data_IF_423489631128
#
_entry.id   IF_423489631128
#
_cell.length_a   1.000
_cell.length_b   1.000
_cell.length_c   1.000
_cell.angle_alpha   90.00
_cell.angle_beta   90.00
_cell.angle_gamma   90.00
#
_symmetry.space_group_name_H-M   'P 1'
#
loop_
_entity.id
_entity.type
_entity.pdbx_description
1 polymer ?
#
# COMPACT_ATOMS: atom_id res chain seq x y z
N UNK A 1 15.71 27.49 24.63
CA UNK A 1 14.31 28.68 24.55
C UNK A 1 15.72 29.91 24.96
N UNK A 2 15.99 30.45 23.76
CA UNK A 2 17.11 31.40 24.29
C UNK A 2 17.61 32.34 23.24
N UNK A 3 16.80 32.55 22.14
CA UNK A 3 17.39 32.98 20.79
C UNK A 3 16.80 34.70 20.90
N UNK A 4 15.86 35.80 21.57
CA UNK A 4 15.40 36.51 20.92
C UNK A 4 15.63 37.74 22.18
N UNK A 5 16.52 37.17 23.35
CA UNK A 5 17.03 37.74 24.47
C UNK A 5 17.74 39.02 24.46
N UNK A 6 18.47 39.40 23.19
CA UNK A 6 19.42 40.48 22.79
C UNK A 6 18.71 40.94 21.85
N UNK A 7 18.50 42.05 22.80
CA UNK A 7 18.17 43.42 21.64
C UNK A 7 19.00 43.90 20.62
N UNK A 8 18.63 44.42 19.36
CA UNK A 8 19.68 44.79 18.85
C UNK A 8 19.26 46.67 18.75
N UNK A 9 20.61 47.44 19.14
CA UNK A 9 20.61 48.60 19.39
C UNK A 9 20.59 49.43 18.05
N UNK A 10 19.38 50.05 17.75
CA UNK A 10 18.95 50.74 16.69
C UNK A 10 17.41 51.09 16.23
N UNK A 11 17.31 52.10 15.50
CA UNK A 11 15.79 52.88 15.56
C UNK A 11 14.62 52.40 14.99
N UNK A 12 13.74 51.93 15.26
CA UNK A 12 12.80 51.67 14.22
C UNK A 12 12.05 52.44 13.73
N UNK A 13 12.22 52.17 12.56
CA UNK A 13 11.22 53.27 11.81
C UNK A 13 9.62 53.48 11.91
N UNK A 14 9.36 54.81 11.45
CA UNK A 14 7.53 54.77 11.79
C UNK A 14 6.68 54.05 10.61
N UNK A 15 7.54 54.09 9.20
CA UNK A 15 7.25 53.38 8.26
C UNK A 15 7.06 51.41 8.96
N UNK A 16 8.03 51.02 9.25
CA UNK A 16 7.75 49.55 10.12
C UNK A 16 6.65 49.61 10.95
N UNK A 17 6.54 50.20 11.89
CA UNK A 17 5.48 50.36 13.29
C UNK A 17 3.81 50.32 12.14
N UNK A 18 3.68 51.00 11.08
CA UNK A 18 2.47 50.60 10.49
C UNK A 18 2.17 50.04 9.91
N UNK A 19 3.38 49.00 8.72
CA UNK A 19 3.15 48.16 8.65
C UNK A 19 2.91 47.18 9.59
N UNK A 20 3.35 46.79 10.85
CA UNK A 20 3.15 46.13 11.85
C UNK A 20 1.67 45.98 12.10
N UNK A 21 1.04 47.34 12.48
CA UNK A 21 -0.33 47.81 12.89
C UNK A 21 -1.83 47.38 11.48
N UNK A 22 -0.82 47.32 10.68
CA UNK A 22 -2.02 46.87 9.51
C UNK A 22 -2.12 45.50 9.30
N UNK A 23 -1.09 45.04 10.06
CA UNK A 23 -0.83 43.35 9.84
C UNK A 23 -1.24 42.55 11.34
N UNK A 24 -1.70 43.74 12.05
CA UNK A 24 -2.43 42.98 13.36
C UNK A 24 -1.73 42.64 14.17
N UNK A 25 0.00 43.85 14.35
CA UNK A 25 0.70 43.51 15.23
C UNK A 25 1.59 44.84 15.91
N UNK A 26 1.92 45.32 17.22
CA UNK A 26 2.63 46.17 17.90
C UNK A 26 4.38 45.72 17.15
N UNK A 27 4.97 46.44 16.95
CA UNK A 27 6.80 46.26 16.68
C UNK A 27 7.28 47.35 18.00
N UNK A 28 7.73 45.68 19.00
CA UNK A 28 8.18 46.31 19.77
C UNK A 28 9.83 46.73 19.80
N UNK A 29 10.32 46.02 19.37
CA UNK A 29 12.35 46.00 19.61
C UNK A 29 12.46 45.52 18.15
N UNK A 30 13.96 45.56 18.20
CA UNK A 30 15.00 44.91 17.25
C UNK A 30 15.31 43.83 18.03
N UNK A 31 15.99 42.53 17.64
CA UNK A 31 16.37 41.52 18.42
C UNK A 31 17.57 40.47 17.23
N UNK A 32 18.30 40.21 18.11
CA UNK A 32 19.27 39.33 16.75
C UNK A 32 20.11 40.09 16.40
N UNK A 33 20.32 40.75 15.40
CA UNK A 33 20.57 41.68 14.40
C UNK A 33 19.84 42.67 13.98
N UNK A 34 20.27 43.12 12.60
CA UNK A 34 19.52 44.11 11.84
C UNK A 34 18.33 44.15 11.19
N UNK A 35 17.93 42.54 11.00
CA UNK A 35 17.40 42.21 10.05
C UNK A 35 15.77 41.32 11.37
N UNK A 36 16.02 41.53 12.40
CA UNK A 36 14.54 40.77 13.62
C UNK A 36 14.33 41.45 14.28
N UNK A 37 13.10 41.57 13.89
CA UNK A 37 11.72 42.20 15.13
C UNK A 37 11.22 41.57 15.64
N UNK A 38 10.76 41.77 17.25
CA UNK A 38 9.99 41.28 18.08
C UNK A 38 8.50 42.00 17.75
N UNK A 39 7.75 41.12 17.34
CA UNK A 39 6.11 41.80 16.92
C UNK A 39 5.32 41.13 18.07
N UNK A 40 4.21 41.73 18.80
CA UNK A 40 3.05 41.67 20.11
C UNK A 40 1.95 41.50 19.47
N UNK A 41 1.48 40.49 19.03
CA UNK A 41 -0.18 39.93 18.21
C UNK A 41 -0.84 40.79 19.06
N UNK A 42 -1.96 41.48 18.20
CA UNK A 42 -3.09 41.76 18.93
C UNK A 42 -4.15 40.86 19.20
N UNK A 43 -4.11 39.44 18.45
CA UNK A 43 -5.23 38.65 18.69
C UNK A 43 -4.85 37.89 20.12
N UNK A 44 -3.91 37.35 20.41
CA UNK A 44 -3.78 37.46 21.80
C UNK A 44 -2.20 37.75 22.86
N UNK A 45 -2.04 38.56 22.36
CA UNK A 45 -0.88 39.34 22.98
C UNK A 45 0.12 38.95 23.41
N UNK A 46 1.15 37.68 22.84
CA UNK A 46 1.71 37.35 22.74
C UNK A 46 2.99 37.45 21.84
N UNK A 47 4.23 37.92 21.97
CA UNK A 47 5.25 38.41 21.29
C UNK A 47 5.94 37.22 20.61
N UNK A 48 6.25 37.35 19.42
CA UNK A 48 6.87 36.69 18.23
C UNK A 48 8.17 37.30 17.49
N UNK A 49 9.84 36.67 17.64
CA UNK A 49 10.19 37.36 16.91
C UNK A 49 10.45 37.02 15.41
N UNK A 50 10.23 37.99 13.95
CA UNK A 50 10.03 37.51 12.61
C UNK A 50 10.97 38.16 12.23
N UNK A 51 11.46 38.22 10.62
CA UNK A 51 12.39 38.78 9.69
C UNK A 51 11.95 39.78 9.25
N UNK A 52 12.31 41.58 9.87
CA UNK A 52 12.22 42.46 9.66
C UNK A 52 11.37 42.20 7.60
N UNK A 53 12.31 41.19 6.66
CA UNK A 53 11.94 41.12 5.48
C UNK A 53 10.52 40.53 5.04
N UNK A 54 10.09 39.83 6.24
CA UNK A 54 9.32 38.79 6.26
C UNK A 54 7.61 39.99 6.60
N UNK A 55 7.94 41.01 7.84
CA UNK A 55 7.13 41.89 8.19
C UNK A 55 6.96 42.80 7.58
N UNK A 56 7.65 43.49 5.89
CA UNK A 56 7.80 43.82 4.88
C UNK A 56 6.51 43.46 3.56
N UNK A 57 7.19 42.10 3.68
CA UNK A 57 6.86 41.50 2.17
C UNK A 57 6.34 40.50 2.64
N UNK A 58 5.24 39.99 3.41
CA UNK A 58 4.65 39.04 3.78
C UNK A 58 3.30 39.40 4.55
N UNK A 59 2.77 37.73 5.26
CA UNK A 59 1.83 38.14 6.53
C UNK A 59 2.67 37.13 8.05
N UNK A 60 3.06 37.99 8.54
CA UNK A 60 3.75 37.38 9.73
C UNK A 60 3.18 36.24 10.76
N UNK A 61 3.32 35.53 10.94
CA UNK A 61 2.65 34.51 11.33
C UNK A 61 2.70 34.37 13.06
N UNK A 62 1.71 34.87 13.94
CA UNK A 62 2.08 34.50 15.59
C UNK A 62 2.33 33.13 15.74
N UNK A 63 3.44 32.65 16.34
CA UNK A 63 3.73 31.30 16.76
C UNK A 63 2.97 30.92 18.09
N UNK A 64 2.43 31.53 19.20
CA UNK A 64 1.53 31.39 19.71
C UNK A 64 -0.12 30.96 19.26
N UNK A 65 -0.50 31.88 18.50
CA UNK A 65 -1.81 31.58 17.91
C UNK A 65 -1.29 30.14 17.20
N UNK A 66 -0.36 30.08 16.37
CA UNK A 66 -0.29 29.25 15.58
C UNK A 66 -0.64 27.56 16.74
N UNK A 67 0.51 27.48 17.99
CA UNK A 67 0.74 26.90 18.46
C UNK A 67 -0.72 26.10 19.00
N UNK A 68 -1.36 27.69 20.16
CA UNK A 68 -2.87 27.23 20.20
C UNK A 68 -3.63 26.44 19.09
N UNK A 69 -3.83 27.12 17.89
CA UNK A 69 -4.49 26.45 16.64
C UNK A 69 -4.05 25.02 16.77
N UNK A 70 -2.61 24.60 17.15
CA UNK A 70 -2.44 23.13 16.39
C UNK A 70 -3.39 22.24 17.21
N UNK A 71 -2.90 22.95 18.97
CA UNK A 71 -3.48 21.85 20.49
C UNK A 71 -5.11 21.73 20.40
N UNK A 72 -5.69 23.14 19.95
CA UNK A 72 -7.10 22.73 19.56
C UNK A 72 -7.14 21.76 18.33
N UNK A 73 -6.75 22.09 16.96
CA UNK A 73 -6.63 20.69 15.86
C UNK A 73 -6.86 19.57 16.31
N UNK A 74 -5.09 19.05 17.43
CA UNK A 74 -4.91 18.02 18.24
C UNK A 74 -6.66 17.29 18.86
N UNK A 75 -6.81 18.11 19.66
CA UNK A 75 -8.32 17.97 20.55
C UNK A 75 -9.06 17.50 19.66
N UNK A 76 -9.27 18.33 18.74
CA UNK A 76 -10.76 17.86 17.75
C UNK A 76 -10.56 16.43 16.84
N UNK A 77 -9.30 16.17 16.89
CA UNK A 77 -8.94 14.90 16.17
C UNK A 77 -8.96 13.68 17.47
N UNK A 78 -9.19 14.23 18.79
CA UNK A 78 -9.04 13.41 19.84
C UNK A 78 -8.31 12.75 20.46
N UNK A 79 -6.69 14.01 19.96
CA UNK A 79 -5.30 13.70 20.52
C UNK A 79 -4.84 14.71 21.44
N UNK A 80 -3.94 14.60 22.22
CA UNK A 80 -3.15 15.63 23.11
C UNK A 80 -1.86 15.47 22.50
N UNK A 81 -1.49 16.66 22.10
CA UNK A 81 -0.31 17.18 21.71
C UNK A 81 0.71 17.71 22.51
N UNK A 82 2.33 16.83 22.19
CA UNK A 82 2.91 17.14 23.18
C UNK A 82 4.30 17.83 23.08
N UNK A 83 4.11 18.32 21.93
CA UNK A 83 4.95 18.99 21.31
C UNK A 83 5.27 18.45 19.88
N UNK A 84 6.18 19.69 19.26
CA UNK A 84 7.21 19.78 17.51
C UNK A 84 7.83 18.27 17.88
N UNK A 85 8.40 17.55 16.72
CA UNK A 85 9.18 16.70 16.58
C UNK A 85 10.24 16.92 16.73
N UNK A 86 11.06 16.63 17.40
CA UNK A 86 12.39 16.93 17.57
C UNK A 86 13.39 17.45 16.36
N UNK A 87 13.26 16.25 15.11
CA UNK A 87 14.14 16.20 14.31
C UNK A 87 13.26 16.56 12.64
N UNK A 88 12.15 16.35 12.64
CA UNK A 88 11.42 17.02 11.69
C UNK A 88 10.49 18.31 12.43
N UNK A 89 10.53 19.53 12.30
CA UNK A 89 9.48 20.48 12.79
C UNK A 89 8.59 20.38 11.69
N UNK A 90 8.25 19.73 10.60
CA UNK A 90 6.94 19.82 10.16
C UNK A 90 6.24 18.61 10.41
N UNK A 91 6.22 18.24 11.78
CA UNK A 91 5.83 16.73 12.22
C UNK A 91 5.60 17.16 13.81
N UNK A 92 4.46 16.31 14.54
CA UNK A 92 3.80 17.09 15.64
C UNK A 92 4.07 15.59 15.94
N UNK A 93 3.96 15.87 18.01
CA UNK A 93 4.04 14.34 18.54
C UNK A 93 2.69 14.28 19.47
N UNK A 94 1.55 13.57 18.89
CA UNK A 94 0.68 13.50 19.49
C UNK A 94 0.77 11.93 20.90
N UNK A 95 -0.02 12.34 21.70
CA UNK A 95 -0.75 11.17 22.72
C UNK A 95 -1.66 10.78 22.04
N UNK A 96 -2.08 9.44 21.64
CA UNK A 96 -3.36 8.93 21.01
C UNK A 96 -4.49 8.29 22.59
N UNK A 97 -5.56 8.16 22.35
CA UNK A 97 -6.86 7.64 23.53
C UNK A 97 -6.09 5.94 23.77
N UNK A 98 -5.92 5.39 22.85
CA UNK A 98 -5.35 4.18 23.12
C UNK A 98 -3.36 4.07 23.80
N UNK A 99 -3.35 4.94 24.18
CA UNK A 99 -1.88 5.49 24.88
C UNK A 99 -1.31 5.34 24.70
N UNK A 100 -0.84 5.21 22.84
CA UNK A 100 0.00 5.26 22.59
C UNK A 100 0.72 6.61 21.60
N UNK A 101 1.98 7.02 21.74
CA UNK A 101 2.71 7.92 21.06
C UNK A 101 2.68 8.12 19.55
N UNK A 102 2.09 8.76 18.68
CA UNK A 102 2.03 9.22 17.05
C UNK A 102 3.31 10.33 16.27
N UNK A 103 3.63 10.10 15.65
CA UNK A 103 4.16 11.20 14.84
C UNK A 103 3.53 11.47 13.67
N UNK A 104 2.94 12.86 13.33
CA UNK A 104 2.05 13.25 12.73
C UNK A 104 2.25 14.39 11.77
N UNK A 105 1.92 14.54 10.36
CA UNK A 105 2.03 16.08 10.36
C UNK A 105 0.90 16.66 10.39
N UNK A 106 1.03 18.05 10.53
CA UNK A 106 0.08 18.89 10.98
C UNK A 106 -1.12 19.01 10.13
N UNK A 107 -0.94 18.65 8.74
CA UNK A 107 -2.41 18.98 7.54
C UNK A 107 -2.85 17.64 7.55
N UNK A 108 -2.35 16.35 8.44
CA UNK A 108 -3.16 15.33 8.85
C UNK A 108 -4.00 14.76 10.03
N UNK A 109 -3.51 15.71 10.51
CA UNK A 109 -4.39 16.06 12.09
C UNK A 109 -5.36 17.23 11.69
N UNK A 110 -5.33 18.31 10.50
CA UNK A 110 -6.54 18.95 10.27
C UNK A 110 -7.54 17.97 9.54
N UNK A 111 -6.94 16.97 9.07
CA UNK A 111 -7.93 16.27 8.23
C UNK A 111 -8.88 15.92 9.43
N UNK A 112 -8.17 14.94 10.07
CA UNK A 112 -8.33 14.08 11.39
C UNK A 112 -9.77 14.83 11.65
N UNK A 113 -9.66 16.36 12.38
CA UNK A 113 -10.37 16.84 12.87
C UNK A 113 -11.67 17.69 12.35
N UNK A 114 -11.47 17.71 10.77
CA UNK A 114 -12.24 17.89 9.77
C UNK A 114 -13.31 16.75 9.39
N UNK A 115 -12.96 15.71 10.18
CA UNK A 115 -13.52 14.37 9.68
C UNK A 115 -13.87 13.78 8.23
N UNK A 116 -12.74 14.46 7.65
CA UNK A 116 -12.40 13.84 6.04
C UNK A 116 -11.46 12.74 6.17
N UNK A 117 -11.12 11.98 7.47
CA UNK A 117 -10.78 10.27 7.91
C UNK A 117 -10.11 10.06 9.23
N UNK A 118 -10.20 8.86 9.09
CA UNK A 118 -10.16 8.13 10.98
C UNK A 118 -9.19 8.10 11.07
N UNK A 119 -8.84 8.46 12.86
CA UNK A 119 -7.07 8.54 12.70
C UNK A 119 -6.69 6.77 12.96
N UNK A 120 -5.85 6.57 12.27
CA UNK A 120 -5.02 5.34 13.05
C UNK A 120 -3.91 5.47 13.62
N UNK A 121 -3.83 4.31 14.44
CA UNK A 121 -2.72 3.80 15.32
C UNK A 121 -1.89 3.00 14.48
N UNK A 122 -0.71 3.35 14.24
CA UNK A 122 0.38 1.95 13.43
C UNK A 122 0.52 0.82 14.75
N UNK A 123 0.48 1.13 16.15
CA UNK A 123 0.63 0.03 17.36
C UNK A 123 -0.39 -0.83 17.67
N UNK A 124 -1.40 -0.11 17.24
CA UNK A 124 -2.82 -0.50 17.91
C UNK A 124 -3.33 -1.44 16.47
N UNK A 125 -3.03 -1.06 14.94
CA UNK A 125 -3.10 -1.84 13.95
C UNK A 125 -2.47 -2.73 13.65
N UNK A 126 -0.93 -2.80 14.31
CA UNK A 126 -0.01 -3.72 14.10
C UNK A 126 -0.69 -5.07 15.15
N UNK A 127 -0.72 -4.63 15.99
CA UNK A 127 -1.63 -5.62 17.63
C UNK A 127 -2.80 -6.44 16.83
N UNK A 128 -3.24 -5.72 16.52
CA UNK A 128 -5.08 -6.33 15.87
C UNK A 128 -4.40 -7.42 14.65
N UNK A 129 -3.45 -6.82 13.82
CA UNK A 129 -3.33 -8.09 12.69
C UNK A 129 -1.61 -9.24 13.45
N UNK A 130 -1.64 -8.89 14.38
CA UNK A 130 -0.85 -10.17 15.10
C UNK A 130 -1.85 -11.16 15.62
N UNK A 131 -2.72 -10.52 16.57
CA UNK A 131 -4.20 -11.42 17.52
C UNK A 131 -5.09 -12.28 15.77
N UNK A 132 -4.92 -11.16 15.17
CA UNK A 132 -6.22 -11.60 14.05
C UNK A 132 -5.08 -13.65 13.04
N UNK A 133 -3.86 -13.09 13.24
CA UNK A 133 -2.88 -14.10 13.19
C UNK A 133 -2.87 -14.91 13.79
N UNK A 134 -2.72 -14.97 14.93
CA UNK A 134 -2.67 -15.51 16.41
C UNK A 134 -3.58 -16.97 16.57
N UNK A 135 -4.93 -16.02 16.34
CA UNK A 135 -6.52 -16.98 16.64
C UNK A 135 -6.77 -17.47 15.62
N UNK A 136 -5.91 -17.66 14.58
CA UNK A 136 -5.83 -18.77 13.20
C UNK A 136 -4.50 -19.73 13.32
N UNK A 137 -4.22 -19.87 14.21
CA UNK A 137 -2.52 -20.56 14.21
C UNK A 137 -1.35 -19.83 13.40
N UNK A 138 -1.34 -18.59 13.65
CA UNK A 138 -0.21 -17.90 12.57
C UNK A 138 0.25 -16.96 13.22
N UNK A 139 2.09 -17.14 13.33
CA UNK A 139 2.22 -15.61 13.73
C UNK A 139 2.92 -14.86 12.67
N UNK A 140 2.74 -13.07 12.76
CA UNK A 140 2.99 -12.26 11.97
C UNK A 140 3.98 -12.38 12.10
N UNK A 141 4.94 -12.35 10.91
CA UNK A 141 7.00 -12.07 11.26
C UNK A 141 7.54 -10.68 10.61
N UNK A 142 5.87 -10.41 9.97
CA UNK A 142 6.73 -8.78 9.35
C UNK A 142 6.14 -8.16 8.13
N UNK A 143 6.53 -7.36 7.35
CA UNK A 143 6.30 -6.61 6.46
C UNK A 143 6.58 -7.71 5.21
N UNK A 144 6.01 -7.44 3.80
CA UNK A 144 6.21 -8.52 2.51
C UNK A 144 7.71 -7.72 1.86
N UNK A 145 8.29 -8.97 1.65
CA UNK A 145 10.08 -8.69 1.26
C UNK A 145 9.88 -8.51 -0.29
N UNK A 146 8.23 -8.87 -0.47
CA UNK A 146 8.41 -7.82 -2.04
C UNK A 146 7.87 -6.40 -2.08
N UNK A 147 7.49 -5.85 -0.82
CA UNK A 147 7.23 -4.33 -0.70
C UNK A 147 5.85 -3.89 -0.59
N UNK A 148 5.11 -5.39 -1.42
CA UNK A 148 3.51 -4.96 -1.43
C UNK A 148 2.56 -4.86 -0.09
N UNK A 149 1.94 -3.78 0.14
CA UNK A 149 1.43 -3.15 1.60
C UNK A 149 0.00 -4.12 1.71
N UNK A 150 -0.49 -5.01 0.86
CA UNK A 150 -1.48 -5.80 1.15
C UNK A 150 -1.44 -7.44 1.38
N UNK A 151 0.58 -7.46 1.78
CA UNK A 151 0.68 -8.30 1.85
C UNK A 151 1.50 -8.42 3.41
N UNK A 152 1.92 -9.68 4.32
CA UNK A 152 2.71 -9.60 5.12
C UNK A 152 3.25 -11.33 4.70
N UNK A 153 4.43 -11.71 5.56
CA UNK A 153 4.91 -12.92 5.81
C UNK A 153 4.42 -13.01 7.26
N UNK A 154 3.68 -14.68 6.92
CA UNK A 154 3.16 -15.08 8.11
C UNK A 154 3.98 -16.66 8.75
N UNK A 155 4.09 -16.95 9.85
CA UNK A 155 4.58 -18.32 10.26
C UNK A 155 3.42 -18.95 10.68
N UNK A 156 3.66 -20.27 10.43
CA UNK A 156 2.20 -21.16 10.46
C UNK A 156 2.26 -21.99 11.67
N UNK A 157 1.81 -22.52 13.11
CA UNK A 157 2.24 -23.18 13.92
C UNK A 157 3.32 -24.53 13.78
N UNK A 158 2.54 -24.81 12.38
CA UNK A 158 3.81 -26.26 11.82
C UNK A 158 5.21 -25.62 11.51
N UNK A 159 5.76 -24.35 11.41
CA UNK A 159 6.79 -23.75 10.92
C UNK A 159 7.06 -22.95 10.15
N UNK A 160 6.07 -23.75 8.71
CA UNK A 160 6.44 -22.98 7.49
C UNK A 160 5.98 -21.44 7.94
N UNK A 161 6.67 -20.68 6.96
CA UNK A 161 6.67 -19.35 6.73
C UNK A 161 5.77 -18.83 5.03
N UNK A 162 4.88 -17.97 4.72
CA UNK A 162 4.11 -17.74 3.38
C UNK A 162 3.89 -16.90 3.65
N UNK A 163 3.93 -16.15 2.38
CA UNK A 163 2.97 -14.30 2.52
C UNK A 163 1.81 -15.09 1.85
N UNK A 164 0.61 -14.08 3.11
CA UNK A 164 -0.69 -13.81 2.43
C UNK A 164 -0.98 -12.59 2.61
N UNK A 165 -2.06 -12.54 1.99
CA UNK A 165 -2.61 -11.54 1.74
C UNK A 165 -3.51 -10.86 2.75
N UNK A 166 -3.33 -9.66 2.97
CA UNK A 166 -4.13 -9.58 4.61
C UNK A 166 -5.47 -9.40 4.65
N UNK A 167 -6.27 -9.41 3.72
CA UNK A 167 -7.59 -9.47 3.35
C UNK A 167 -7.97 -11.26 3.69
N UNK A 168 -7.19 -11.95 2.90
CA UNK A 168 -7.29 -13.43 3.10
C UNK A 168 -6.91 -13.33 4.83
N UNK A 169 -5.52 -13.29 5.80
CA UNK A 169 -5.48 -13.44 6.96
C UNK A 169 -6.99 -13.26 7.49
N UNK A 170 -7.62 -12.08 7.52
CA UNK A 170 -8.77 -11.50 8.08
C UNK A 170 -10.09 -13.01 7.86
N UNK A 171 -10.20 -12.89 6.77
CA UNK A 171 -11.47 -14.13 6.11
C UNK A 171 -11.24 -15.19 6.69
N UNK A 172 -9.80 -15.76 6.61
CA UNK A 172 -9.54 -17.31 6.76
C UNK A 172 -9.68 -17.56 5.72
N UNK A 173 -9.72 -17.34 4.18
CA UNK A 173 -9.90 -17.73 2.92
C UNK A 173 -8.10 -17.88 2.49
N UNK A 174 -7.75 -18.87 3.13
CA UNK A 174 -6.10 -19.53 2.96
C UNK A 174 -5.99 -20.75 3.55
N UNK A 175 -4.92 -21.42 3.01
CA UNK A 175 -4.31 -22.54 4.01
C UNK A 175 -2.77 -22.56 4.07
N UNK A 176 -1.94 -22.70 4.93
CA UNK A 176 -0.50 -23.55 5.23
C UNK A 176 -0.20 -24.26 4.01
N UNK A 177 0.61 -23.63 3.01
CA UNK A 177 1.01 -24.36 1.74
C UNK A 177 2.01 -25.63 2.23
N UNK A 178 2.51 -25.83 3.13
CA UNK A 178 3.30 -26.92 3.81
C UNK A 178 2.40 -28.41 4.34
N UNK A 179 1.30 -27.89 5.30
CA UNK A 179 0.35 -29.04 5.89
C UNK A 179 -1.30 -28.67 5.94
N UNK A 180 -1.34 -27.44 5.11
CA UNK A 180 -3.13 -27.49 4.97
C UNK A 180 -3.78 -29.14 4.11
N UNK A 181 -4.87 -28.97 4.61
CA UNK A 181 -5.58 -29.74 4.16
C UNK A 181 -6.48 -29.18 2.78
N UNK A 182 -6.15 -29.29 1.40
CA UNK A 182 -7.09 -28.31 0.52
C UNK A 182 -6.27 -28.64 -0.70
N UNK A 183 -7.11 -28.19 -1.67
CA UNK A 183 -6.37 -27.80 -3.32
C UNK A 183 -5.01 -27.33 -3.48
N UNK A 184 -4.55 -26.13 -2.44
CA UNK A 184 -3.29 -25.63 -2.51
C UNK A 184 -2.17 -26.89 -2.24
N UNK A 185 -2.40 -27.79 -1.47
CA UNK A 185 -1.40 -28.93 -1.01
C UNK A 185 -1.51 -29.69 -1.67
N UNK A 186 -2.79 -30.40 -2.44
CA UNK A 186 -2.65 -31.56 -2.84
C UNK A 186 -1.27 -31.61 -4.01
N UNK A 187 -1.09 -32.77 -4.41
CA UNK A 187 -0.34 -32.68 -5.82
C UNK A 187 -1.30 -32.21 -7.32
N UNK A 188 -0.46 -31.76 -8.01
CA UNK A 188 -1.57 -30.89 -9.00
C UNK A 188 -0.24 -30.98 -10.90
N UNK A 189 -0.97 -30.48 -11.61
CA UNK A 189 -0.55 -30.89 -12.89
C UNK A 189 -0.37 -28.98 -13.53
N UNK A 190 0.58 -28.92 -14.15
CA UNK A 190 0.52 -27.83 -14.86
C UNK A 190 0.26 -28.12 -16.69
N UNK A 191 -0.40 -27.82 -17.09
CA UNK A 191 -0.82 -28.50 -18.53
C UNK A 191 -0.98 -27.80 -19.97
N UNK A 192 -0.41 -27.82 -21.09
CA UNK A 192 -0.93 -27.47 -22.32
C UNK A 192 -2.10 -28.35 -23.32
N UNK A 193 -3.66 -27.49 -23.70
CA UNK A 193 -4.09 -28.70 -24.09
C UNK A 193 -4.67 -27.32 -25.38
N UNK A 194 -4.58 -28.20 -26.94
CA UNK A 194 -4.85 -27.88 -28.19
C UNK A 194 -6.53 -27.78 -27.98
N UNK A 195 -6.98 -26.57 -28.62
CA UNK A 195 -8.27 -26.51 -28.79
C UNK A 195 -8.69 -25.84 -30.36
N UNK A 196 -9.46 -26.58 -30.82
CA UNK A 196 -9.81 -25.90 -32.33
C UNK A 196 -11.53 -25.85 -32.16
N UNK A 197 -12.05 -24.57 -32.26
CA UNK A 197 -13.14 -24.48 -32.45
C UNK A 197 -14.25 -24.64 -33.47
N UNK A 198 -15.28 -24.66 -33.28
CA UNK A 198 -16.11 -25.24 -34.58
C UNK A 198 -16.01 -23.67 -35.29
N UNK A 199 -15.69 -22.45 -35.05
CA UNK A 199 -15.07 -20.55 -36.08
C UNK A 199 -13.86 -21.45 -36.82
N UNK A 200 -13.15 -22.38 -36.56
CA UNK A 200 -12.19 -22.61 -36.99
C UNK A 200 -10.65 -22.00 -36.00
N UNK A 201 -11.00 -21.61 -35.46
CA UNK A 201 -9.92 -20.75 -34.51
C UNK A 201 -9.06 -21.77 -33.92
N UNK A 202 -7.96 -21.62 -34.01
CA UNK A 202 -7.32 -22.74 -33.14
C UNK A 202 -6.44 -22.25 -32.33
N UNK A 203 -6.47 -23.00 -31.35
CA UNK A 203 -5.62 -22.00 -29.78
C UNK A 203 -4.92 -22.95 -29.18
N UNK A 204 -4.34 -22.42 -27.65
CA UNK A 204 -3.84 -23.25 -26.80
C UNK A 204 -3.98 -22.88 -25.50
N UNK A 205 -4.44 -23.59 -24.79
CA UNK A 205 -4.56 -23.32 -23.32
C UNK A 205 -3.60 -23.55 -22.23
N UNK A 206 -3.17 -22.86 -21.55
CA UNK A 206 -2.06 -23.02 -20.54
C UNK A 206 -2.86 -23.09 -19.13
N UNK A 207 -2.54 -24.10 -18.43
CA UNK A 207 -3.23 -23.66 -17.22
C UNK A 207 -2.99 -24.69 -16.15
N UNK A 208 -3.28 -25.24 -15.00
CA UNK A 208 -2.86 -25.78 -13.98
C UNK A 208 -4.35 -26.39 -13.33
N UNK A 209 -4.35 -27.50 -13.01
CA UNK A 209 -5.37 -28.41 -12.30
C UNK A 209 -5.01 -29.68 -11.56
N UNK A 210 -5.60 -30.16 -10.67
CA UNK A 210 -5.25 -31.78 -10.33
C UNK A 210 -5.57 -32.88 -11.12
N UNK A 211 -6.57 -32.72 -12.08
CA UNK A 211 -6.69 -33.83 -12.64
C UNK A 211 -6.96 -32.81 -14.01
N UNK A 212 -5.91 -32.78 -15.21
CA UNK A 212 -5.91 -32.15 -16.52
C UNK A 212 -7.00 -32.66 -17.21
N UNK A 213 -7.29 -33.99 -17.27
CA UNK A 213 -8.09 -35.28 -18.04
C UNK A 213 -9.45 -34.43 -18.15
N UNK A 214 -9.47 -34.56 -16.39
CA UNK A 214 -10.88 -34.59 -16.05
C UNK A 214 -11.74 -33.26 -16.22
N UNK A 215 -10.28 -31.74 -16.23
CA UNK A 215 -10.56 -30.37 -16.28
C UNK A 215 -10.96 -30.52 -18.21
N UNK A 216 -10.06 -31.45 -18.78
CA UNK A 216 -10.77 -30.94 -20.19
C UNK A 216 -12.24 -31.47 -20.55
N UNK A 217 -12.13 -32.69 -20.22
CA UNK A 217 -13.73 -32.96 -19.91
C UNK A 217 -14.75 -32.66 -19.52
N UNK A 218 -14.64 -32.13 -18.37
CA UNK A 218 -15.49 -32.24 -17.42
C UNK A 218 -16.24 -30.43 -17.17
N UNK A 219 -14.67 -29.80 -17.17
CA UNK A 219 -15.07 -28.38 -17.00
C UNK A 219 -14.88 -27.21 -17.73
N UNK A 220 -13.93 -27.62 -19.07
CA UNK A 220 -12.98 -27.05 -19.24
C UNK A 220 -14.07 -26.09 -20.77
N UNK A 221 -14.88 -27.10 -21.42
CA UNK A 221 -15.86 -27.07 -22.48
C UNK A 221 -16.85 -27.03 -21.89
N UNK A 222 -17.82 -26.07 -22.81
CA UNK A 222 -18.99 -25.29 -22.62
C UNK A 222 -20.52 -26.30 -23.80
N UNK A 223 -19.59 -26.41 -24.60
CA UNK A 223 -20.44 -27.46 -25.71
C UNK A 223 -19.14 -28.54 -26.24
N UNK A 224 -20.38 -29.66 -26.66
CA UNK A 224 -19.93 -30.84 -27.46
C UNK A 224 -19.45 -30.71 -28.93
N UNK A 225 -18.15 -31.08 -29.58
CA UNK A 225 -18.07 -31.20 -30.76
C UNK A 225 -16.69 -30.12 -30.95
N UNK A 226 -16.06 -29.60 -29.76
CA UNK A 226 -14.74 -28.89 -29.95
C UNK A 226 -13.57 -29.85 -29.96
N UNK A 227 -13.01 -30.14 -31.16
CA UNK A 227 -11.84 -31.20 -30.69
C UNK A 227 -10.46 -30.54 -29.77
N UNK A 228 -10.13 -31.15 -28.81
CA UNK A 228 -9.41 -31.13 -27.89
C UNK A 228 -8.22 -31.93 -27.85
N UNK A 229 -7.10 -31.58 -27.23
CA UNK A 229 -6.34 -32.75 -26.92
C UNK A 229 -5.00 -32.04 -26.29
N UNK A 230 -4.86 -32.85 -24.74
CA UNK A 230 -3.86 -32.59 -23.78
C UNK A 230 -2.36 -32.78 -24.27
N UNK A 231 -1.90 -31.92 -24.85
CA UNK A 231 -0.67 -32.08 -25.48
C UNK A 231 0.34 -32.01 -24.45
N UNK A 232 0.52 -31.45 -23.11
CA UNK A 232 1.74 -31.72 -22.18
C UNK A 232 1.13 -31.85 -21.00
N UNK A 233 1.32 -32.50 -19.85
CA UNK A 233 1.07 -32.05 -18.41
C UNK A 233 2.46 -32.06 -17.66
N UNK A 234 2.63 -31.47 -16.56
CA UNK A 234 3.78 -31.62 -15.75
C UNK A 234 3.67 -31.42 -14.76
N UNK A 235 3.96 -32.59 -13.72
CA UNK A 235 3.58 -32.59 -12.49
C UNK A 235 4.13 -31.79 -11.56
N UNK A 236 3.32 -31.48 -10.39
CA UNK A 236 4.15 -30.08 -9.56
C UNK A 236 3.45 -31.02 -8.04
N UNK A 237 4.22 -30.38 -6.79
CA UNK A 237 4.38 -31.21 -5.69
C UNK A 237 2.91 -31.03 -5.04
N UNK A 238 2.32 -29.63 -5.31
CA UNK A 238 1.15 -28.93 -4.59
C UNK A 238 0.35 -27.99 -5.48
N UNK A 239 -0.53 -27.56 -5.80
CA UNK A 239 -1.52 -26.84 -6.41
C UNK A 239 -1.13 -25.81 -6.29
N UNK A 240 -0.54 -25.03 -5.13
CA UNK A 240 0.26 -24.17 -4.90
C UNK A 240 1.84 -23.31 -5.85
N UNK A 241 2.24 -24.42 -5.84
CA UNK A 241 3.69 -24.61 -6.63
C UNK A 241 3.40 -24.57 -7.98
N UNK A 242 2.06 -25.26 -8.37
CA UNK A 242 1.69 -25.25 -9.78
C UNK A 242 0.97 -24.02 -10.26
N UNK A 243 0.23 -23.31 -9.24
CA UNK A 243 -0.24 -21.84 -9.65
C UNK A 243 1.14 -20.20 -9.33
N UNK A 244 1.46 -20.90 -8.72
CA UNK A 244 3.08 -19.77 -8.71
C UNK A 244 3.89 -20.04 -9.93
N UNK A 245 4.04 -20.91 -10.77
CA UNK A 245 4.85 -21.67 -11.71
C UNK A 245 4.22 -21.04 -12.91
N UNK A 246 2.68 -21.32 -12.75
CA UNK A 246 1.61 -20.63 -13.99
C UNK A 246 1.73 -19.57 -14.37
N UNK A 247 1.33 -18.60 -12.90
CA UNK A 247 1.68 -17.18 -13.01
C UNK A 247 2.60 -16.69 -13.65
N UNK A 248 3.57 -17.30 -13.34
CA UNK A 248 5.18 -16.43 -13.62
C UNK A 248 5.41 -16.65 -15.14
N UNK A 249 5.02 -17.80 -15.88
CA UNK A 249 4.81 -18.30 -17.34
C UNK A 249 3.93 -17.86 -18.19
N UNK A 250 2.74 -16.85 -17.31
CA UNK A 250 1.96 -16.00 -17.97
C UNK A 250 2.29 -14.80 -17.93
N UNK A 251 2.73 -14.38 -17.06
CA UNK A 251 3.57 -13.44 -17.03
C UNK A 251 4.53 -12.89 -17.79
N UNK A 252 5.79 -14.30 -18.20
CA UNK A 252 6.53 -13.99 -19.29
C UNK A 252 5.95 -13.90 -20.63
N UNK A 253 4.73 -14.95 -21.14
CA UNK A 253 4.38 -14.85 -22.40
C UNK A 253 3.38 -13.46 -22.34
N UNK A 254 2.55 -12.53 -21.52
CA UNK A 254 2.39 -11.82 -21.47
C UNK A 254 3.38 -10.37 -21.83
N UNK A 255 4.37 -10.46 -21.35
CA UNK A 255 5.52 -9.53 -21.62
C UNK A 255 6.30 -9.69 -23.05
N UNK A 256 6.43 -10.82 -23.45
CA UNK A 256 7.50 -11.09 -24.49
C UNK A 256 6.17 -11.40 -25.94
N UNK A 257 4.76 -12.06 -25.86
CA UNK A 257 3.99 -11.91 -26.67
C UNK A 257 2.39 -11.68 -26.53
N UNK A 258 2.37 -10.28 -26.01
CA UNK A 258 1.12 -9.55 -25.84
C UNK A 258 0.07 -9.87 -26.86
N UNK A 259 0.49 -9.67 -28.29
CA UNK A 259 -1.12 -10.08 -29.26
C UNK A 259 -0.95 -11.88 -29.36
N UNK A 260 -0.31 -12.71 -28.85
CA UNK A 260 -0.66 -13.81 -28.96
C UNK A 260 -1.72 -14.27 -27.67
N UNK A 261 -2.08 -13.47 -27.44
CA UNK A 261 -3.61 -13.73 -26.11
C UNK A 261 -5.04 -13.25 -27.00
N UNK A 262 -5.39 -14.86 -26.79
CA UNK A 262 -6.95 -14.24 -27.62
C UNK A 262 -7.77 -13.76 -26.78
N UNK A 263 -8.59 -12.90 -27.18
CA UNK A 263 -9.39 -11.72 -26.24
C UNK A 263 -10.93 -12.96 -26.28
N UNK A 264 -11.10 -12.77 -25.09
CA UNK A 264 -12.58 -14.07 -24.24
C UNK A 264 -13.37 -13.72 -25.24
N UNK A 265 -13.88 -12.49 -26.00
CA UNK A 265 -15.14 -12.62 -27.50
C UNK A 265 -14.70 -13.67 -28.37
N UNK A 266 -13.92 -14.34 -28.70
CA UNK A 266 -13.68 -14.89 -29.96
C UNK A 266 -13.79 -16.48 -29.30
N UNK A 267 -13.96 -16.83 -27.72
CA UNK A 267 -14.31 -17.88 -27.39
C UNK A 267 -14.98 -18.49 -26.34
N UNK A 268 -15.63 -17.19 -25.90
CA UNK A 268 -16.90 -17.60 -24.86
C UNK A 268 -17.77 -17.62 -24.71
N UNK A 269 -18.40 -18.65 -26.14
CA UNK A 269 -19.33 -19.54 -26.21
C UNK A 269 -19.11 -20.91 -26.25
N UNK A 270 -17.59 -21.30 -26.16
CA UNK A 270 -17.56 -22.12 -26.07
C UNK A 270 -16.56 -22.99 -25.17
N UNK A 271 -15.71 -22.13 -23.93
CA UNK A 271 -15.26 -22.16 -23.15
C UNK A 271 -15.35 -21.61 -21.64
N UNK A 272 -15.29 -22.11 -20.50
CA UNK A 272 -15.37 -21.72 -19.24
C UNK A 272 -14.56 -20.85 -18.69
N UNK A 273 -13.59 -19.99 -19.28
CA UNK A 273 -12.49 -19.62 -18.85
C UNK A 273 -12.52 -18.28 -19.55
N UNK A 274 -12.08 -17.21 -18.90
CA UNK A 274 -12.19 -15.62 -19.54
C UNK A 274 -10.58 -15.57 -20.15
N UNK A 275 -9.25 -16.38 -19.18
CA UNK A 275 -8.02 -15.64 -20.03
C UNK A 275 -7.09 -16.85 -20.04
N UNK A 276 -6.11 -17.07 -20.53
CA UNK A 276 -4.77 -18.10 -20.28
C UNK A 276 -5.00 -18.75 -21.88
N UNK A 277 -5.80 -18.17 -22.69
CA UNK A 277 -6.35 -18.71 -24.22
C UNK A 277 -4.94 -18.17 -25.09
N UNK A 278 -4.20 -18.69 -25.84
CA UNK A 278 -2.97 -18.12 -26.63
C UNK A 278 -3.61 -18.62 -28.21
N UNK A 279 -2.87 -17.94 -28.42
CA UNK A 279 -3.01 -18.42 -30.57
C UNK A 279 -2.08 -19.54 -30.71
N UNK A 280 -2.16 -20.86 -31.62
CA UNK A 280 -1.70 -21.92 -31.69
C UNK A 280 -0.23 -21.96 -32.59
N UNK A 281 0.19 -20.71 -32.46
CA UNK A 281 1.28 -20.51 -33.15
C UNK A 281 2.65 -20.85 -31.73
N UNK A 282 1.92 -20.22 -30.47
CA UNK A 282 2.29 -19.91 -29.12
C UNK A 282 2.94 -21.77 -28.51
N UNK A 283 2.20 -22.69 -29.14
CA UNK A 283 2.28 -23.78 -28.49
C UNK A 283 4.05 -24.42 -28.58
N UNK A 284 4.96 -24.14 -29.39
CA UNK A 284 6.34 -24.80 -29.31
C UNK A 284 6.41 -23.55 -27.98
N UNK A 285 6.27 -22.04 -27.60
CA UNK A 285 7.37 -21.75 -26.66
C UNK A 285 6.59 -22.28 -25.28
N UNK A 286 5.29 -22.50 -25.30
CA UNK A 286 4.45 -23.03 -24.06
C UNK A 286 5.12 -24.42 -24.00
N UNK A 287 5.20 -25.28 -24.74
CA UNK A 287 5.85 -26.69 -24.87
C UNK A 287 7.21 -26.61 -24.10
N UNK A 288 7.94 -25.68 -24.76
CA UNK A 288 9.43 -25.79 -24.39
C UNK A 288 9.41 -25.06 -22.74
N UNK A 289 8.83 -24.07 -22.56
CA UNK A 289 8.65 -23.56 -21.44
C UNK A 289 8.15 -24.77 -19.88
N UNK A 290 7.46 -25.50 -20.74
CA UNK A 290 6.98 -26.61 -19.64
C UNK A 290 8.09 -27.81 -19.71
N UNK A 291 8.93 -27.99 -20.37
CA UNK A 291 9.85 -28.86 -20.81
C UNK A 291 10.89 -28.24 -19.70
N UNK A 292 11.12 -26.82 -19.46
CA UNK A 292 12.34 -26.67 -18.79
C UNK A 292 11.89 -26.80 -17.39
N UNK A 293 10.00 -26.30 -16.97
CA UNK A 293 9.51 -26.95 -15.55
C UNK A 293 10.27 -28.40 -14.96
N UNK A 294 10.14 -29.13 -16.09
CA UNK A 294 10.10 -30.59 -15.38
C UNK A 294 11.19 -30.88 -14.81
N UNK A 295 12.58 -30.48 -15.92
CA UNK A 295 14.00 -30.58 -15.62
C UNK A 295 14.77 -29.86 -14.54
N UNK A 296 13.64 -29.29 -13.43
CA UNK A 296 14.40 -29.00 -12.40
C UNK A 296 13.23 -29.28 -11.32
#
# INVERSE_FOLDING_TARGET
MDGWSRTYAGPIKTEWNAIAQSKGFDLIRRVRDKFHVVLRCHTCGAMTAQKLFTLRTAQPACASCRHHAIQAMAQKAGLEFQGYDPEDHKLGVYRAPCGHTLRRQFGQIERIAGGHCKLRCETCHSGKEAEEAADRGWQLMGSDPEGNPNYRIYQHGCGHTQRVARANMQSGRFQCTACGEGWATAPSHIYAIRLELPTGLRVVKLGFSRDPESRLHNQLLLQSGIQAELLRTVPQPTGHAALCQEKALHRALKTSHPDAIIPHEHFRDWLSVKTEIYGIEMTPIILKHLDDIRKK
#
